data_IF_136183463758
#
_entry.id   IF_136183463758
#
_cell.length_a   1.000
_cell.length_b   1.000
_cell.length_c   1.000
_cell.angle_alpha   90.00
_cell.angle_beta   90.00
_cell.angle_gamma   90.00
#
_symmetry.space_group_name_H-M   'P 1'
#
loop_
_entity.id
_entity.type
_entity.pdbx_description
1 polymer ?
#
# COMPACT_ATOMS: atom_id res chain seq x y z
N UNK A 1 -3.33 -7.57 -8.31
CA UNK A 1 -3.45 -8.50 -7.31
C UNK A 1 -2.30 -8.55 -6.32
N UNK A 2 -0.77 -8.75 -6.50
CA UNK A 2 0.27 -8.12 -5.78
C UNK A 2 0.27 -7.15 -5.29
N UNK A 3 -0.18 -6.21 -5.65
CA UNK A 3 -0.22 -4.51 -4.63
C UNK A 3 -1.33 -4.85 -3.99
N UNK A 4 -2.15 -4.80 -4.03
CA UNK A 4 -3.80 -5.36 -3.05
C UNK A 4 -3.72 -6.39 -1.90
N UNK A 5 -2.35 -7.02 -2.63
CA UNK A 5 -1.96 -8.03 -0.57
C UNK A 5 -0.66 -7.58 -0.19
N UNK A 6 0.08 -6.78 -0.88
CA UNK A 6 1.16 -6.49 -0.17
C UNK A 6 0.61 -5.61 0.74
N UNK A 7 -0.24 -4.22 0.13
CA UNK A 7 -0.86 -3.30 0.78
C UNK A 7 -1.60 -3.77 2.00
N UNK A 8 -2.35 -4.96 1.77
CA UNK A 8 -2.66 -5.26 3.24
C UNK A 8 -1.77 -5.70 4.34
N UNK A 9 -0.30 -6.02 3.72
CA UNK A 9 0.33 -6.83 4.94
C UNK A 9 1.14 -5.43 5.11
N UNK A 10 1.41 -4.49 4.61
CA UNK A 10 2.22 -3.47 4.80
C UNK A 10 1.13 -2.22 6.10
N UNK A 11 -0.16 -2.26 5.42
CA UNK A 11 -1.22 -1.52 6.21
C UNK A 11 -1.06 -2.49 7.63
N UNK A 12 -1.51 -3.33 7.94
CA UNK A 12 -1.49 -3.88 8.61
C UNK A 12 -0.33 -3.98 9.60
N UNK A 13 0.68 -3.76 9.25
CA UNK A 13 2.44 -3.63 10.13
C UNK A 13 2.60 -1.92 10.56
N UNK A 14 1.55 -1.20 10.15
CA UNK A 14 1.66 0.31 10.62
C UNK A 14 1.12 0.47 12.21
N UNK A 15 1.92 0.94 13.06
CA UNK A 15 1.49 0.96 14.05
C UNK A 15 0.39 2.22 14.46
N UNK A 16 -0.03 3.37 13.57
CA UNK A 16 -0.52 4.32 13.83
C UNK A 16 -2.05 3.67 13.61
N UNK A 17 -2.08 2.87 11.91
CA UNK A 17 -2.76 1.87 11.59
C UNK A 17 -3.66 0.68 12.78
N UNK A 18 -2.71 0.57 13.31
CA UNK A 18 -2.68 -0.70 14.49
C UNK A 18 -4.05 0.11 15.66
N UNK A 19 -2.67 1.38 16.19
CA UNK A 19 -3.96 1.84 16.93
C UNK A 19 -5.34 2.29 16.87
N UNK A 20 -5.42 2.82 15.44
CA UNK A 20 -6.32 3.50 15.21
C UNK A 20 -7.74 2.27 14.87
N UNK A 21 -7.53 1.29 14.31
CA UNK A 21 -8.40 0.35 14.30
C UNK A 21 -8.86 -0.42 15.27
N UNK A 22 -7.81 -0.52 16.80
CA UNK A 22 -8.42 -0.81 18.22
C UNK A 22 -9.73 -0.91 17.83
N UNK A 23 -10.13 0.37 18.13
CA UNK A 23 -11.99 0.92 18.48
C UNK A 23 -12.71 0.56 17.28
N UNK A 24 -12.33 0.18 16.21
CA UNK A 24 -13.08 -0.11 15.00
C UNK A 24 -13.96 -1.62 14.74
N UNK A 25 -14.88 -1.34 14.35
CA UNK A 25 -15.57 -2.70 14.73
C UNK A 25 -15.36 -3.31 12.90
N UNK A 26 -14.86 -5.06 12.99
CA UNK A 26 -13.99 -5.68 11.62
C UNK A 26 -15.00 -5.18 10.26
N UNK A 27 -15.92 -4.63 10.50
CA UNK A 27 -17.22 -3.89 9.43
C UNK A 27 -16.46 -2.49 8.99
N UNK A 28 -16.27 -1.79 10.02
CA UNK A 28 -15.42 -0.43 9.67
C UNK A 28 -13.87 0.00 9.08
N UNK A 29 -13.30 -1.64 9.99
CA UNK A 29 -11.88 -1.78 9.33
C UNK A 29 -11.78 -2.07 8.16
N UNK A 30 -12.32 -3.47 7.91
CA UNK A 30 -12.46 -3.70 6.04
C UNK A 30 -12.69 -2.76 5.35
N UNK A 31 -13.79 -1.88 5.37
CA UNK A 31 -14.07 -0.53 4.48
C UNK A 31 -13.16 0.15 4.55
N UNK A 32 -12.42 0.67 5.94
CA UNK A 32 -11.58 1.72 5.35
C UNK A 32 -10.20 1.15 4.82
N UNK A 33 -9.98 0.14 5.04
CA UNK A 33 -8.73 -0.66 4.53
C UNK A 33 -8.82 -0.84 3.01
N UNK A 34 -10.39 -1.31 2.50
CA UNK A 34 -10.44 -1.23 1.12
C UNK A 34 -10.34 -0.12 0.80
N UNK A 35 -10.78 1.42 0.94
CA UNK A 35 -10.56 2.62 0.34
C UNK A 35 -9.05 3.25 0.33
N UNK A 36 -8.46 2.41 1.48
CA UNK A 36 -6.93 2.67 1.40
C UNK A 36 -5.69 2.08 0.42
N UNK A 37 -6.48 1.00 0.56
CA UNK A 37 -5.50 -0.33 -0.87
C UNK A 37 -6.22 0.21 -2.22
N UNK A 38 -7.13 0.62 -2.27
CA UNK A 38 -7.64 1.28 -3.90
C UNK A 38 -7.06 2.37 -4.12
N UNK A 39 -6.85 3.01 -2.85
CA UNK A 39 -5.90 4.32 -3.44
C UNK A 39 -4.42 3.79 -3.54
N UNK A 40 -4.17 3.08 -3.29
CA UNK A 40 -2.90 2.19 -2.60
C UNK A 40 -2.49 1.83 -4.46
N UNK A 41 -3.40 1.02 -4.90
CA UNK A 41 -3.97 0.46 -6.49
C UNK A 41 -3.83 1.47 -7.47
N UNK A 42 -4.47 2.73 -7.13
CA UNK A 42 -4.57 3.52 -8.39
C UNK A 42 -3.36 4.38 -8.20
N UNK A 43 -2.92 5.11 -6.68
CA UNK A 43 -1.41 5.61 -7.43
C UNK A 43 -0.14 4.81 -7.26
N UNK A 44 -0.21 3.65 -7.02
CA UNK A 44 1.41 2.90 -7.16
C UNK A 44 1.60 2.87 -8.46
N UNK A 45 1.36 2.36 -9.49
CA UNK A 45 1.86 2.73 -11.02
C UNK A 45 2.12 3.88 -11.23
N UNK A 46 1.61 5.29 -10.42
CA UNK A 46 2.27 6.29 -11.08
C UNK A 46 3.46 6.82 -10.83
N UNK A 47 4.06 6.05 -8.96
CA UNK A 47 4.93 6.51 -8.51
C UNK A 47 6.37 5.71 -9.38
N UNK A 48 6.16 4.57 -9.92
CA UNK A 48 7.15 3.67 -10.77
C UNK A 48 7.92 4.48 -11.78
N UNK A 49 8.77 4.60 -11.85
CA UNK A 49 9.17 5.26 -12.75
C UNK A 49 9.64 4.09 -14.12
N UNK A 50 10.38 4.47 -14.99
CA UNK A 50 11.07 4.00 -16.37
C UNK A 50 11.95 2.94 -15.99
N UNK A 51 12.92 3.64 -15.32
CA UNK A 51 14.04 2.10 -14.88
C UNK A 51 13.71 1.59 -13.89
N UNK A 52 12.69 1.74 -13.09
CA UNK A 52 12.38 0.84 -12.04
C UNK A 52 11.46 -0.35 -12.62
N UNK A 53 10.64 -0.49 -13.68
CA UNK A 53 10.00 -1.27 -14.86
C UNK A 53 11.05 -2.01 -15.15
N UNK A 54 12.18 -1.46 -15.85
CA UNK A 54 12.80 -2.26 -16.81
C UNK A 54 14.14 -3.16 -15.20
N UNK A 55 14.20 -2.41 -14.66
CA UNK A 55 14.85 -3.28 -13.08
C UNK A 55 14.08 -4.49 -12.99
N UNK A 56 12.68 -4.02 -12.47
CA UNK A 56 12.04 -5.59 -11.92
C UNK A 56 11.76 -6.10 -13.20
N UNK A 57 11.69 -6.32 -14.58
CA UNK A 57 11.67 -6.93 -15.86
C UNK A 57 12.61 -8.03 -15.57
N UNK A 58 13.49 -7.63 -15.35
CA UNK A 58 14.75 -8.07 -15.19
C UNK A 58 15.14 -8.79 -13.66
N UNK A 59 14.99 -8.56 -12.51
CA UNK A 59 15.46 -9.05 -11.40
C UNK A 59 14.39 -9.01 -10.75
N UNK A 60 14.03 -10.65 -9.92
CA UNK A 60 12.75 -10.61 -9.24
C UNK A 60 12.75 -10.62 -8.16
N UNK A 61 14.18 -10.24 -7.29
CA UNK A 61 14.74 -9.62 -6.49
C UNK A 61 14.17 -8.21 -5.89
N UNK A 62 14.64 -7.61 -6.48
CA UNK A 62 15.00 -5.95 -6.94
C UNK A 62 13.02 -5.84 -7.67
N UNK A 63 12.21 -6.37 -8.00
CA UNK A 63 10.80 -6.02 -8.46
C UNK A 63 10.20 -6.19 -6.96
N UNK A 64 10.47 -7.25 -6.24
CA UNK A 64 9.38 -7.36 -4.60
C UNK A 64 10.12 -6.14 -4.02
N UNK A 65 11.63 -5.36 -3.72
CA UNK A 65 11.89 -4.31 -3.61
C UNK A 65 11.25 -3.16 -4.16
N UNK A 66 11.09 -3.08 -5.00
CA UNK A 66 10.59 -1.55 -5.69
C UNK A 66 9.23 -1.91 -5.41
N UNK A 67 8.37 -3.07 -5.80
CA UNK A 67 6.98 -3.07 -5.12
C UNK A 67 6.56 -2.41 -3.89
N UNK A 68 7.55 -3.10 -2.87
CA UNK A 68 7.49 -3.00 -1.03
C UNK A 68 7.77 -1.51 -1.03
N UNK A 69 8.64 -0.66 -1.96
CA UNK A 69 9.09 0.69 -1.80
C UNK A 69 7.77 1.51 -2.29
N UNK A 70 7.20 1.18 -3.52
CA UNK A 70 6.24 1.86 -4.27
C UNK A 70 5.09 1.84 -2.58
N UNK A 71 4.88 0.90 -2.95
CA UNK A 71 3.35 0.47 -1.56
C UNK A 71 3.43 1.16 -0.52
N UNK A 72 4.95 1.06 0.36
CA UNK A 72 4.86 1.96 1.38
C UNK A 72 4.57 3.22 1.33
N UNK A 73 5.25 3.89 0.60
CA UNK A 73 5.35 5.00 0.12
C UNK A 73 3.97 5.90 0.11
N UNK A 74 3.39 5.00 -1.20
CA UNK A 74 1.88 5.29 -1.07
C UNK A 74 0.77 5.28 -0.34
N UNK A 75 1.21 3.87 0.51
CA UNK A 75 0.08 3.98 1.86
C UNK A 75 0.08 5.08 2.70
N UNK A 76 1.30 5.77 2.84
CA UNK A 76 1.28 6.73 3.72
C UNK A 76 0.57 8.09 3.07
N UNK A 77 0.80 8.40 1.71
CA UNK A 77 -0.20 9.19 1.24
C UNK A 77 -1.67 9.15 1.32
N UNK A 78 -1.99 7.44 1.28
CA UNK A 78 -3.30 7.25 0.81
C UNK A 78 -4.03 7.71 2.01
N UNK A 79 -3.51 6.80 3.38
CA UNK A 79 -3.96 7.49 4.74
C UNK A 79 -4.09 8.71 4.80
N UNK A 80 -3.00 9.45 4.53
CA UNK A 80 -3.25 11.02 5.14
C UNK A 80 -4.43 11.50 4.30
N UNK A 81 -4.62 10.99 3.30
CA UNK A 81 -6.23 11.47 2.38
C UNK A 81 -7.41 11.08 3.03
N UNK A 82 -7.25 9.66 3.83
CA UNK A 82 -8.36 9.03 4.34
C UNK A 82 -8.73 9.55 5.45
N UNK A 83 -7.61 10.49 6.27
CA UNK A 83 -7.90 10.98 7.51
C UNK A 83 -8.34 12.62 7.70
N UNK A 84 -8.28 12.98 6.65
CA UNK A 84 -8.43 14.06 5.76
C UNK A 84 -9.91 14.36 5.64
#
# INVERSE_FOLDING_TARGET
IAINAKCTTELNNIPAWQTATRLMTTTQKQNIQTEICGCVSEKAPQSVTAVDLATAAIDPAARATIVGNVVAKTINACVAEAVN
#
